data_IF_940185121656
#
_entry.id   IF_940185121656
#
_cell.length_a   1.000
_cell.length_b   1.000
_cell.length_c   1.000
_cell.angle_alpha   90.00
_cell.angle_beta   90.00
_cell.angle_gamma   90.00
#
_symmetry.space_group_name_H-M   'P 1'
#
loop_
_entity.id
_entity.type
_entity.pdbx_description
1 polymer ?
#
# COMPACT_ATOMS: atom_id res chain seq x y z
N UNK A 1 -22.95 -8.16 17.04
CA UNK A 1 -21.74 -8.46 15.72
C UNK A 1 -22.07 -9.98 15.68
N UNK A 2 -22.62 -10.67 14.67
CA UNK A 2 -22.84 -11.87 13.91
C UNK A 2 -21.27 -12.86 14.26
N UNK A 3 -21.00 -13.60 14.85
CA UNK A 3 -20.26 -14.44 15.43
C UNK A 3 -19.55 -14.90 14.39
N UNK A 4 -20.27 -15.42 13.23
CA UNK A 4 -19.94 -16.24 11.73
C UNK A 4 -19.16 -14.91 10.55
N UNK A 5 -20.23 -14.03 10.68
CA UNK A 5 -19.71 -12.66 10.08
C UNK A 5 -18.14 -12.29 10.74
N UNK A 6 -18.51 -12.36 11.70
CA UNK A 6 -16.78 -11.91 12.20
C UNK A 6 -15.79 -12.83 11.67
N UNK A 7 -16.18 -14.09 12.02
CA UNK A 7 -15.40 -15.39 11.95
C UNK A 7 -14.96 -15.40 9.97
N UNK A 8 -15.92 -14.81 8.90
CA UNK A 8 -15.54 -14.68 7.55
C UNK A 8 -14.25 -13.56 7.40
N UNK A 9 -15.17 -12.16 8.06
CA UNK A 9 -14.56 -11.44 7.81
C UNK A 9 -12.60 -11.40 8.31
N UNK A 10 -12.21 -12.49 9.52
CA UNK A 10 -10.93 -12.35 9.97
C UNK A 10 -10.85 -12.94 9.10
N UNK A 11 -11.32 -14.57 8.37
CA UNK A 11 -10.36 -15.42 7.43
C UNK A 11 -10.05 -14.02 6.34
N UNK A 12 -10.99 -13.44 5.67
CA UNK A 12 -11.03 -12.45 4.51
C UNK A 12 -9.82 -11.47 4.67
N UNK A 13 -9.57 -11.12 5.84
CA UNK A 13 -8.07 -10.09 6.02
C UNK A 13 -7.14 -10.54 6.23
N UNK A 14 -6.73 -11.76 6.86
CA UNK A 14 -5.86 -12.33 6.98
C UNK A 14 -5.11 -13.15 5.68
N UNK A 15 -6.14 -13.58 4.85
CA UNK A 15 -5.61 -13.80 3.43
C UNK A 15 -5.44 -12.27 2.52
N UNK A 16 -6.12 -11.47 2.51
CA UNK A 16 -5.58 -9.94 2.19
C UNK A 16 -4.12 -9.81 2.60
N UNK A 17 -3.99 -9.53 3.97
CA UNK A 17 -2.54 -9.67 4.70
C UNK A 17 -1.60 -10.06 4.26
N UNK A 18 -1.67 -11.61 3.91
CA UNK A 18 -0.42 -12.03 3.45
C UNK A 18 -0.66 -12.12 1.59
N UNK A 19 -0.91 -11.40 1.03
CA UNK A 19 -0.85 -11.51 -0.35
C UNK A 19 -0.45 -9.78 -0.92
N UNK A 20 -0.74 -8.88 0.60
CA UNK A 20 -0.32 -7.85 0.59
C UNK A 20 1.56 -7.56 0.82
N UNK A 21 1.78 -8.62 1.86
CA UNK A 21 3.32 -8.82 2.51
C UNK A 21 3.45 -9.40 1.06
N UNK A 22 3.40 -10.35 0.16
CA UNK A 22 3.86 -10.93 -0.76
C UNK A 22 3.98 -10.01 -1.80
N UNK A 23 3.36 -8.84 -2.22
CA UNK A 23 3.24 -7.99 -2.83
C UNK A 23 4.18 -6.68 -2.75
N UNK A 24 4.47 -6.52 -1.66
CA UNK A 24 5.29 -5.62 -0.91
C UNK A 24 6.84 -5.94 -0.95
N UNK A 25 7.17 -7.34 -0.69
CA UNK A 25 8.25 -7.78 -0.59
C UNK A 25 9.10 -7.83 -2.15
N UNK A 26 8.41 -7.62 -3.73
CA UNK A 26 9.36 -7.33 -4.92
C UNK A 26 8.71 -6.52 -5.84
N UNK A 27 9.51 -6.13 -6.83
CA UNK A 27 9.13 -5.36 -7.94
C UNK A 27 8.99 -6.21 -9.35
N UNK A 28 10.11 -7.26 -8.94
CA UNK A 28 10.37 -7.74 -10.08
C UNK A 28 9.18 -8.36 -11.51
N UNK A 29 8.13 -8.72 -11.21
CA UNK A 29 6.66 -8.85 -11.75
C UNK A 29 6.23 -8.06 -12.39
N UNK A 30 6.10 -6.43 -11.98
CA UNK A 30 5.68 -5.21 -11.99
C UNK A 30 6.16 -4.37 -13.10
N UNK A 31 5.42 -3.88 -14.03
CA UNK A 31 6.49 -2.87 -14.76
C UNK A 31 5.97 -1.21 -14.53
N UNK A 32 7.50 -0.75 -14.52
CA UNK A 32 7.39 0.81 -14.15
C UNK A 32 5.81 1.50 -14.83
N UNK A 33 5.34 1.75 -13.94
CA UNK A 33 4.22 2.56 -14.48
C UNK A 33 4.69 4.09 -14.52
N UNK A 34 5.52 5.23 -13.59
CA UNK A 34 5.69 5.98 -13.55
C UNK A 34 6.77 6.61 -12.40
N UNK A 35 7.83 7.20 -12.83
CA UNK A 35 9.09 7.80 -11.91
C UNK A 35 8.52 9.34 -11.56
N UNK A 36 8.26 9.48 -10.26
CA UNK A 36 7.71 10.76 -9.81
C UNK A 36 9.11 11.35 -9.37
N UNK A 37 9.90 10.50 -8.67
CA UNK A 37 11.46 10.92 -8.05
C UNK A 37 12.65 9.36 -7.94
N UNK A 38 13.37 9.69 -7.57
CA UNK A 38 14.37 8.41 -7.18
C UNK A 38 13.96 8.03 -6.19
N UNK A 39 13.25 8.51 -5.11
CA UNK A 39 12.40 8.39 -4.12
C UNK A 39 11.26 7.84 -4.00
N UNK A 40 10.81 8.10 -5.15
CA UNK A 40 8.98 7.73 -5.64
C UNK A 40 8.60 7.30 -7.05
N UNK A 41 8.67 5.57 -7.02
CA UNK A 41 8.20 5.23 -7.99
C UNK A 41 6.66 4.40 -8.30
N UNK A 42 6.47 4.33 -8.98
CA UNK A 42 4.89 3.44 -9.31
C UNK A 42 4.93 2.67 -10.44
N UNK A 43 4.78 1.39 -10.04
CA UNK A 43 4.38 0.25 -10.66
C UNK A 43 3.23 -0.28 -10.92
N UNK A 44 2.76 -1.03 -12.04
CA UNK A 44 1.58 -2.09 -12.27
C UNK A 44 2.06 -3.28 -12.47
N UNK A 45 1.25 -4.38 -12.52
CA UNK A 45 0.80 -5.50 -13.04
C UNK A 45 -0.12 -5.82 -13.23
N UNK A 46 -0.62 -6.41 -14.23
CA UNK A 46 -1.84 -7.36 -14.78
C UNK A 46 -2.11 -8.45 -14.19
N UNK A 47 -3.11 -9.21 -13.35
CA UNK A 47 -3.64 -10.79 -12.89
C UNK A 47 -4.88 -10.76 -13.44
N UNK A 48 -4.80 -11.85 -14.67
CA UNK A 48 -6.08 -11.87 -15.64
C UNK A 48 -6.70 -10.42 -15.83
N UNK A 49 -7.73 -10.23 -15.34
CA UNK A 49 -8.58 -8.66 -15.88
C UNK A 49 -8.10 -7.86 -14.74
N UNK A 50 -7.55 -7.66 -13.97
CA UNK A 50 -7.35 -7.26 -13.22
C UNK A 50 -5.97 -6.57 -12.97
N UNK A 51 -6.00 -5.07 -12.76
CA UNK A 51 -4.89 -4.22 -12.78
C UNK A 51 -4.32 -3.80 -11.14
N UNK A 52 -3.42 -4.13 -10.84
CA UNK A 52 -2.49 -4.33 -9.75
C UNK A 52 -1.44 -2.93 -9.46
N UNK A 53 -1.44 -2.02 -8.77
CA UNK A 53 -0.94 -0.98 -9.20
C UNK A 53 0.18 -0.93 -7.55
N UNK A 54 1.09 -0.08 -7.52
CA UNK A 54 1.86 -0.68 -6.09
C UNK A 54 2.69 0.51 -6.33
N UNK A 55 2.89 1.45 -5.76
CA UNK A 55 3.65 3.05 -4.98
C UNK A 55 4.46 2.28 -4.12
N UNK A 56 6.19 2.78 -4.20
CA UNK A 56 7.47 2.54 -3.67
C UNK A 56 7.53 4.16 -3.18
N UNK A 57 7.95 4.35 -1.97
CA UNK A 57 7.59 5.85 -1.62
C UNK A 57 9.29 5.66 -0.66
N UNK A 58 10.37 6.34 -0.51
CA UNK A 58 10.96 6.43 0.49
C UNK A 58 10.92 7.83 1.65
N UNK A 59 10.56 7.76 2.74
CA UNK A 59 10.43 8.57 3.64
C UNK A 59 11.38 9.00 4.40
N UNK A 60 11.87 10.22 4.34
CA UNK A 60 12.98 10.99 4.78
C UNK A 60 13.17 11.01 6.32
N UNK A 61 12.40 10.27 7.35
CA UNK A 61 12.20 10.43 8.61
C UNK A 61 11.58 9.25 9.29
N UNK A 62 13.43 8.53 9.56
CA UNK A 62 12.82 7.22 9.78
C UNK A 62 12.17 7.07 11.79
N UNK A 63 12.95 7.83 12.18
CA UNK A 63 12.40 8.42 13.60
C UNK A 63 11.09 8.62 14.19
N UNK A 64 10.28 9.01 13.05
CA UNK A 64 8.88 9.25 13.16
C UNK A 64 8.19 7.91 12.56
N UNK A 65 8.40 6.93 12.62
CA UNK A 65 7.78 5.47 12.20
C UNK A 65 6.23 5.82 12.43
N UNK A 66 6.32 5.35 13.74
CA UNK A 66 4.90 5.68 14.72
C UNK A 66 3.88 6.86 14.21
N UNK A 67 4.84 7.97 13.99
CA UNK A 67 3.56 8.97 13.32
C UNK A 67 2.97 8.60 12.28
N UNK A 68 3.92 8.62 11.01
CA UNK A 68 3.53 8.06 9.86
C UNK A 68 2.75 7.16 9.66
N UNK A 69 2.48 6.09 10.80
CA UNK A 69 1.94 4.77 10.43
C UNK A 69 0.30 5.44 11.28
N UNK A 70 0.25 6.42 12.27
CA UNK A 70 -0.59 7.31 12.53
C UNK A 70 -1.24 8.04 11.82
N UNK A 71 -0.43 8.45 10.81
CA UNK A 71 -1.03 9.72 10.00
C UNK A 71 -1.73 8.89 8.50
N UNK A 72 -1.38 7.35 8.32
CA UNK A 72 -1.62 6.32 7.22
C UNK A 72 -3.27 5.89 7.91
N UNK A 73 -3.26 5.92 9.02
CA UNK A 73 -4.42 4.91 9.54
C UNK A 73 -5.35 5.67 9.89
N UNK A 74 -4.98 7.47 10.66
CA UNK A 74 -5.94 8.23 10.26
C UNK A 74 -6.70 8.81 9.44
N UNK A 75 -6.44 8.62 8.18
CA UNK A 75 -6.26 9.15 7.42
C UNK A 75 -7.60 9.49 6.88
N UNK A 76 -8.19 10.88 6.78
CA UNK A 76 -8.67 11.53 5.76
C UNK A 76 -8.03 12.21 4.65
N UNK A 77 -6.39 11.72 4.80
CA UNK A 77 -5.31 12.85 4.28
C UNK A 77 -6.00 12.82 2.78
N UNK A 78 -5.80 13.85 2.21
CA UNK A 78 -5.23 14.00 0.97
C UNK A 78 -4.00 14.42 0.59
N UNK A 79 -2.84 14.09 1.47
CA UNK A 79 -1.54 14.48 1.40
C UNK A 79 -0.70 13.08 2.08
N UNK A 80 -0.01 12.79 1.20
CA UNK A 80 0.94 11.92 1.50
C UNK A 80 2.86 12.75 1.84
N UNK A 81 3.22 12.98 2.51
CA UNK A 81 4.21 13.65 2.89
C UNK A 81 4.00 15.20 1.99
N UNK A 82 4.71 15.64 2.03
CA UNK A 82 4.83 17.57 0.98
C UNK A 82 4.31 17.80 -0.48
N UNK A 83 3.98 16.27 -1.41
CA UNK A 83 3.06 16.71 -2.28
C UNK A 83 1.57 16.44 -1.85
N UNK A 84 0.95 17.47 -2.79
CA UNK A 84 -0.21 17.33 -3.29
C UNK A 84 0.22 16.24 -4.22
N UNK A 85 -1.34 15.10 -3.97
CA UNK A 85 -1.35 14.39 -5.27
C UNK A 85 -2.65 14.86 -5.75
N UNK A 86 -2.73 15.78 -6.70
CA UNK A 86 -3.57 16.09 -7.70
C UNK A 86 -3.85 15.47 -8.52
#
# INVERSE_FOLDING_TARGET
MDPEETKEAETLMNEAELLLQQHATSTDDYKLYHKYSNDSIAYYKKRGNTLIFKFNHKIKYPGKYNYIISMLWNSNAKYVGDKIVK
#
